data_IF_287078894812
#
_entry.id   IF_287078894812
#
_cell.length_a   1.000
_cell.length_b   1.000
_cell.length_c   1.000
_cell.angle_alpha   90.00
_cell.angle_beta   90.00
_cell.angle_gamma   90.00
#
_symmetry.space_group_name_H-M   'P 1'
#
loop_
_entity.id
_entity.type
_entity.pdbx_description
1 polymer ?
#
# COMPACT_ATOMS: atom_id res chain seq x y z
N UNK A 1 9.33 -11.01 -9.30
CA UNK A 1 7.86 -10.27 -9.03
C UNK A 1 7.29 -11.02 -8.12
N UNK A 2 6.27 -10.55 -7.01
CA UNK A 2 6.56 -10.81 -5.84
C UNK A 2 4.87 -11.59 -5.99
N UNK A 3 4.52 -12.20 -6.87
CA UNK A 3 3.17 -12.86 -6.92
C UNK A 3 2.11 -12.86 -6.05
N UNK A 4 1.74 -11.76 -6.26
CA UNK A 4 0.59 -10.40 -5.64
C UNK A 4 0.36 -9.06 -5.78
N UNK A 5 -0.61 -8.50 -5.75
CA UNK A 5 -0.54 -6.98 -5.62
C UNK A 5 -1.44 -6.89 -4.90
N UNK A 6 -1.15 -5.57 -3.63
CA UNK A 6 -1.82 -5.27 -2.80
C UNK A 6 -3.14 -4.09 -3.42
N UNK A 7 -2.88 -3.52 -4.63
CA UNK A 7 -3.55 -2.64 -5.02
C UNK A 7 -3.35 -2.73 -6.53
N UNK A 8 -4.25 -2.51 -7.02
CA UNK A 8 -4.28 -1.80 -9.02
C UNK A 8 -5.27 -1.27 -9.07
N UNK A 9 -5.34 0.26 -9.91
CA UNK A 9 -6.36 0.59 -10.40
C UNK A 9 -6.14 0.27 -12.19
N UNK A 10 -7.79 -0.22 -12.30
CA UNK A 10 -8.31 -0.56 -13.56
C UNK A 10 -8.58 0.42 -14.54
N UNK A 11 -8.17 1.38 -14.87
CA UNK A 11 -8.78 2.64 -15.94
C UNK A 11 -9.95 2.35 -16.61
N UNK A 12 -10.26 1.13 -17.09
CA UNK A 12 -10.85 1.07 -18.64
C UNK A 12 -12.51 0.49 -17.93
N UNK A 13 -12.17 0.09 -16.65
CA UNK A 13 -13.20 -0.05 -15.81
C UNK A 13 -13.65 0.76 -14.52
N UNK A 14 -12.49 1.71 -14.33
CA UNK A 14 -12.86 3.10 -13.43
C UNK A 14 -13.33 2.22 -11.98
N UNK A 15 -11.71 1.46 -11.34
CA UNK A 15 -12.94 0.04 -10.46
C UNK A 15 -11.13 0.03 -9.54
N UNK A 16 -10.70 0.04 -8.38
CA UNK A 16 -9.77 -0.05 -7.55
C UNK A 16 -9.79 -1.67 -7.11
N UNK A 17 -8.85 -2.52 -7.27
CA UNK A 17 -8.96 -3.92 -6.73
C UNK A 17 -8.08 -3.84 -6.21
N UNK A 18 -8.22 -4.47 -4.73
CA UNK A 18 -7.49 -4.63 -3.61
C UNK A 18 -7.57 -6.61 -3.41
N UNK A 19 -6.40 -6.89 -2.46
CA UNK A 19 -6.47 -7.96 -1.86
C UNK A 19 -6.74 -7.38 -0.43
N UNK A 20 -7.77 -7.75 -0.28
CA UNK A 20 -8.20 -8.26 1.33
C UNK A 20 -7.40 -8.56 2.68
N UNK A 21 -6.60 -8.10 3.00
CA UNK A 21 -5.79 -8.53 3.79
C UNK A 21 -5.98 -8.78 5.24
N UNK A 22 -7.63 -8.69 5.27
CA UNK A 22 -8.18 -9.25 6.70
C UNK A 22 -8.55 -10.76 6.38
N UNK A 23 -8.68 -11.53 5.10
CA UNK A 23 -8.59 -12.81 4.97
C UNK A 23 -6.74 -13.76 4.78
N UNK A 24 -5.83 -12.95 4.52
CA UNK A 24 -4.80 -13.29 5.02
C UNK A 24 -4.39 -14.10 6.64
N UNK A 25 -3.65 -15.22 6.52
CA UNK A 25 -2.91 -15.46 5.91
C UNK A 25 -3.56 -16.67 4.93
N UNK A 26 -5.01 -16.79 5.39
CA UNK A 26 -5.71 -18.03 5.32
C UNK A 26 -6.28 -17.95 3.68
N UNK A 27 -6.52 -16.93 3.44
CA UNK A 27 -7.37 -17.02 1.56
C UNK A 27 -6.81 -15.46 0.97
N UNK A 28 -6.49 -15.60 -0.06
CA UNK A 28 -5.92 -14.84 -1.12
C UNK A 28 -7.51 -14.18 -1.53
N UNK A 29 -8.07 -13.04 -1.52
CA UNK A 29 -9.49 -12.39 -1.74
C UNK A 29 -9.02 -11.17 -2.62
N UNK A 30 -9.16 -10.96 -3.91
CA UNK A 30 -9.59 -9.82 -4.35
C UNK A 30 -11.21 -8.85 -4.78
N UNK A 31 -11.10 -7.73 -3.93
CA UNK A 31 -12.28 -7.06 -4.14
C UNK A 31 -11.95 -5.91 -4.74
N UNK A 32 -13.16 -5.67 -5.72
CA UNK A 32 -13.46 -4.23 -6.60
C UNK A 32 -13.93 -3.58 -5.86
N UNK A 33 -13.43 -2.32 -6.03
CA UNK A 33 -14.13 -0.95 -5.43
C UNK A 33 -14.26 -0.09 -6.45
N UNK A 34 -15.53 0.37 -6.19
CA UNK A 34 -15.82 1.03 -7.38
C UNK A 34 -16.79 2.21 -7.39
N UNK A 35 -16.93 2.44 -5.61
CA UNK A 35 -17.15 3.82 -4.97
C UNK A 35 -16.36 4.08 -4.09
N UNK A 36 -16.46 5.56 -3.57
CA UNK A 36 -15.77 6.22 -2.60
C UNK A 36 -16.20 5.73 -1.42
N UNK A 37 -17.10 5.13 -1.34
CA UNK A 37 -17.69 4.62 0.14
C UNK A 37 -17.24 2.90 0.52
N UNK A 38 -16.62 2.17 -0.62
CA UNK A 38 -16.12 1.05 -0.90
C UNK A 38 -14.83 1.57 -0.64
N UNK A 39 -14.08 2.42 -1.34
CA UNK A 39 -12.62 2.87 -0.47
C UNK A 39 -12.60 3.21 0.92
N UNK A 40 -13.46 4.17 1.38
CA UNK A 40 -13.63 4.34 2.79
C UNK A 40 -13.71 2.95 3.93
N UNK A 41 -14.85 2.42 3.43
CA UNK A 41 -14.80 1.02 4.22
C UNK A 41 -13.83 0.20 4.43
N UNK A 42 -13.32 -0.43 2.75
CA UNK A 42 -12.28 -0.75 2.79
C UNK A 42 -10.44 -0.14 3.54
N UNK A 43 -10.77 0.89 3.72
CA UNK A 43 -9.05 1.66 4.58
C UNK A 43 -9.90 1.75 6.08
N UNK A 44 -11.16 1.91 6.23
CA UNK A 44 -11.29 2.19 7.77
C UNK A 44 -11.57 0.34 8.25
N UNK A 45 -11.93 -0.13 7.51
CA UNK A 45 -11.98 -1.88 8.11
C UNK A 45 -10.55 -2.62 8.01
N UNK A 46 -9.66 -1.85 7.45
CA UNK A 46 -8.29 -2.26 7.57
C UNK A 46 -8.22 -3.29 6.06
N UNK A 47 -9.21 -3.37 5.71
CA UNK A 47 -8.69 -4.45 4.43
C UNK A 47 -8.34 -3.87 3.25
N UNK A 48 -7.31 -2.89 3.57
CA UNK A 48 -6.23 -2.22 2.93
C UNK A 48 -5.57 -1.54 4.02
N UNK A 49 -4.35 -1.80 4.51
CA UNK A 49 -3.46 -1.36 5.03
C UNK A 49 -2.20 -1.36 4.68
N UNK A 50 -1.42 -0.42 5.82
CA UNK A 50 -0.09 0.36 5.52
C UNK A 50 0.08 1.88 5.45
N UNK A 51 1.07 2.64 5.66
CA UNK A 51 0.56 4.26 5.28
C UNK A 51 0.70 4.88 3.87
N UNK A 52 2.07 3.95 2.91
CA UNK A 52 1.93 4.59 1.63
C UNK A 52 0.40 4.06 0.93
N UNK A 53 -0.19 2.53 1.28
CA UNK A 53 -0.93 1.96 0.25
C UNK A 53 -2.00 2.49 0.79
N UNK A 54 -2.65 3.11 1.67
CA UNK A 54 -3.56 3.86 2.12
C UNK A 54 -3.75 5.54 1.54
N UNK A 55 -2.56 5.80 1.14
CA UNK A 55 -2.59 7.67 1.00
C UNK A 55 -3.37 7.00 -0.82
N UNK A 56 -2.41 5.69 -1.47
CA UNK A 56 -2.97 5.73 -2.43
C UNK A 56 -4.25 5.04 -3.14
N UNK A 57 -5.14 4.64 -2.06
CA UNK A 57 -6.11 4.03 -1.83
C UNK A 57 -6.79 5.33 -2.12
N UNK A 58 -6.74 6.00 -1.49
CA UNK A 58 -7.49 7.32 -0.69
C UNK A 58 -7.56 8.32 -2.39
N UNK A 59 -5.63 8.09 -2.72
CA UNK A 59 -6.42 9.39 -4.24
C UNK A 59 -6.50 8.37 -5.25
N UNK A 60 -7.11 7.31 -5.77
CA UNK A 60 -7.55 6.62 -6.46
C UNK A 60 -9.12 6.82 -6.60
N UNK A 61 -9.71 6.46 -5.21
CA UNK A 61 -10.72 6.85 -4.29
C UNK A 61 -11.33 8.38 -5.15
N UNK A 62 -10.32 9.09 -4.83
CA UNK A 62 -11.09 10.45 -5.17
C UNK A 62 -10.75 10.71 -7.03
N UNK A 63 -9.80 9.71 -7.98
CA UNK A 63 -10.23 9.71 -9.31
C UNK A 63 -11.51 9.08 -9.87
N UNK A 64 -12.44 7.94 -8.78
CA UNK A 64 -13.58 7.59 -8.93
C UNK A 64 -14.62 8.25 -8.86
N UNK A 65 -14.53 9.39 -8.40
CA UNK A 65 -15.77 10.46 -8.81
C UNK A 65 -15.10 11.60 -9.71
N UNK A 66 -14.04 11.54 -10.38
CA UNK A 66 -13.95 12.97 -10.86
C UNK A 66 -14.36 12.49 -12.32
N UNK A 67 -15.20 11.73 -12.48
CA UNK A 67 -16.64 11.47 -13.96
C UNK A 67 -17.27 12.38 -14.02
N UNK A 68 -17.96 12.80 -13.11
CA UNK A 68 -19.01 13.77 -12.48
C UNK A 68 -18.20 15.21 -13.48
N UNK A 69 -17.04 15.36 -13.58
CA UNK A 69 -16.38 16.52 -13.52
C UNK A 69 -16.58 17.69 -12.87
N UNK A 70 -17.31 17.33 -11.29
CA UNK A 70 -17.72 18.61 -10.43
C UNK A 70 -16.64 18.71 -9.30
N UNK A 71 -16.23 19.62 -9.22
CA UNK A 71 -14.57 19.94 -8.23
C UNK A 71 -15.62 19.87 -6.73
N UNK A 72 -16.89 20.47 -6.58
CA UNK A 72 -17.54 20.20 -5.27
C UNK A 72 -17.42 18.61 -4.84
N UNK A 73 -18.12 18.34 -5.90
CA UNK A 73 -18.03 16.85 -5.34
C UNK A 73 -16.63 15.78 -4.89
N UNK A 74 -15.82 15.97 -5.76
CA UNK A 74 -14.30 15.31 -6.06
C UNK A 74 -13.85 16.48 -4.36
N UNK A 75 -14.07 17.47 -3.93
CA UNK A 75 -13.34 18.01 -2.53
C UNK A 75 -14.35 17.12 -1.34
N UNK A 76 -15.58 17.12 -1.58
CA UNK A 76 -16.58 16.37 -0.71
C UNK A 76 -15.78 15.05 -0.58
N UNK A 77 -15.49 14.34 -1.60
CA UNK A 77 -15.24 12.93 -1.46
C UNK A 77 -14.11 12.56 -0.89
N UNK A 78 -13.12 13.57 -1.29
CA UNK A 78 -11.41 14.11 -0.62
C UNK A 78 -11.83 14.06 0.51
N UNK A 79 -12.37 14.98 1.27
CA UNK A 79 -12.54 15.23 2.77
C UNK A 79 -13.42 14.23 3.62
N UNK A 80 -14.29 13.24 2.83
CA UNK A 80 -15.23 12.17 3.59
C UNK A 80 -13.73 11.23 3.74
N UNK A 81 -13.00 10.84 2.66
CA UNK A 81 -11.79 9.82 2.48
C UNK A 81 -10.71 10.25 3.90
N UNK A 82 -10.36 11.42 4.10
CA UNK A 82 -9.85 11.57 5.31
C UNK A 82 -10.23 11.41 6.22
N UNK A 83 -11.56 10.72 6.60
CA UNK A 83 -12.25 11.37 8.09
C UNK A 83 -12.00 9.02 8.52
N UNK A 84 -11.49 8.64 6.84
CA UNK A 84 -11.52 6.88 7.60
C UNK A 84 -10.29 6.68 8.14
N UNK A 85 -9.41 7.34 8.55
CA UNK A 85 -8.42 6.51 9.87
C UNK A 85 -7.77 7.91 10.10
N UNK A 86 -7.82 8.81 11.24
CA UNK A 86 -7.72 10.29 11.38
C UNK A 86 -6.01 10.45 11.78
N UNK A 87 -5.16 8.95 11.30
CA UNK A 87 -3.73 9.48 12.28
C UNK A 87 -3.04 9.04 11.19
N UNK A 88 -3.51 8.94 10.12
CA UNK A 88 -2.59 8.04 8.84
C UNK A 88 -2.22 8.93 7.97
N UNK A 89 -1.41 9.85 8.37
CA UNK A 89 -0.14 11.01 7.52
C UNK A 89 -0.06 11.14 6.59
N UNK A 90 -0.05 9.72 5.54
CA UNK A 90 0.24 9.45 4.21
C UNK A 90 -1.49 9.45 3.57
N UNK A 91 -2.87 9.34 4.30
CA UNK A 91 -3.47 9.46 3.62
C UNK A 91 -3.94 10.57 3.71
N UNK A 92 -3.59 11.38 4.80
CA UNK A 92 -4.08 13.31 4.35
C UNK A 92 -2.93 13.94 4.07
N UNK A 93 -1.57 13.48 3.32
CA UNK A 93 -1.03 13.85 2.09
C UNK A 93 -1.51 13.75 1.07
N UNK A 94 -1.53 12.45 0.58
CA UNK A 94 -2.64 11.73 -0.45
C UNK A 94 -3.55 12.63 -0.73
N UNK A 95 -5.00 13.08 0.22
CA UNK A 95 -6.21 13.66 -0.11
C UNK A 95 -5.25 15.46 -0.27
N UNK A 96 -4.69 15.71 0.43
CA UNK A 96 -4.14 17.29 -0.23
C UNK A 96 -3.71 17.31 -1.01
N UNK A 97 -2.37 16.36 -1.92
CA UNK A 97 -2.12 16.65 -3.40
C UNK A 97 -3.33 16.59 -4.30
N UNK A 98 -4.32 15.63 -4.04
CA UNK A 98 -5.82 15.25 -4.92
C UNK A 98 -6.59 16.90 -5.06
N UNK A 99 -6.26 17.51 -3.93
CA UNK A 99 -7.22 18.57 -3.71
C UNK A 99 -6.33 20.05 -4.28
N UNK A 100 -5.47 20.09 -4.49
CA UNK A 100 -4.67 20.42 -4.96
C UNK A 100 -4.49 20.66 -6.59
N UNK A 101 -3.79 19.78 -6.67
CA UNK A 101 -4.68 19.58 -8.48
C UNK A 101 -6.25 20.23 -8.66
N UNK A 102 -6.99 19.60 -8.47
CA UNK A 102 -8.45 19.50 -8.57
C UNK A 102 -8.90 21.08 -8.71
N UNK A 103 -8.49 21.96 -7.97
CA UNK A 103 -8.78 23.31 -7.84
C UNK A 103 -7.75 24.03 -9.01
N UNK A 104 -7.39 23.43 -9.65
CA UNK A 104 -6.23 24.11 -10.91
C UNK A 104 -6.81 23.50 -12.26
N UNK A 105 -7.19 22.41 -11.84
CA UNK A 105 -7.32 21.27 -12.85
C UNK A 105 -8.31 21.95 -14.07
N UNK A 106 -8.17 21.76 -15.46
CA UNK A 106 -9.30 22.23 -16.71
C UNK A 106 -9.80 20.40 -16.51
N UNK A 107 -9.14 19.26 -16.51
CA UNK A 107 -9.71 18.35 -16.97
C UNK A 107 -9.49 17.35 -15.81
N UNK A 108 -10.50 17.76 -14.97
CA UNK A 108 -10.63 16.93 -13.46
C UNK A 108 -10.09 15.40 -13.86
N UNK A 109 -10.50 14.31 -14.36
CA UNK A 109 -10.13 12.90 -14.62
C UNK A 109 -8.83 12.60 -15.15
N UNK A 110 -8.26 13.33 -16.07
CA UNK A 110 -7.24 13.02 -16.72
C UNK A 110 -5.82 13.53 -15.55
N UNK A 111 -6.16 14.69 -14.79
CA UNK A 111 -5.16 15.42 -14.47
C UNK A 111 -5.35 14.68 -12.42
N UNK A 112 -6.13 14.68 -12.16
CA UNK A 112 -6.25 13.48 -10.93
C UNK A 112 -5.78 12.25 -11.12
N UNK A 113 -5.83 11.61 -12.15
CA UNK A 113 -5.52 9.94 -12.43
C UNK A 113 -4.03 10.13 -12.15
N UNK A 114 -4.13 11.21 -13.78
CA UNK A 114 -2.37 11.56 -13.62
C UNK A 114 -1.36 11.63 -12.26
N UNK A 115 -1.86 12.56 -11.47
CA UNK A 115 -1.75 12.72 -9.45
C UNK A 115 -1.75 11.23 -9.05
N UNK A 116 -2.16 10.79 -8.99
CA UNK A 116 -2.86 9.10 -8.48
C UNK A 116 -1.71 8.28 -8.80
N UNK A 117 -1.44 8.32 -10.22
CA UNK A 117 -0.07 7.25 -10.61
C UNK A 117 0.63 7.94 -10.48
N UNK A 118 1.14 8.97 -10.07
CA UNK A 118 2.43 9.89 -9.62
C UNK A 118 2.53 9.31 -8.29
N UNK A 119 1.27 10.04 -7.34
CA UNK A 119 2.03 8.95 -5.95
C UNK A 119 2.02 7.53 -5.70
N UNK A 120 1.50 6.89 -6.72
CA UNK A 120 1.76 5.59 -6.59
C UNK A 120 3.17 5.28 -6.95
N UNK A 121 3.48 5.56 -8.23
CA UNK A 121 4.95 5.48 -8.79
C UNK A 121 6.12 6.37 -7.66
N UNK A 122 6.07 7.28 -7.17
CA UNK A 122 6.89 8.04 -6.48
C UNK A 122 6.87 6.98 -5.00
N UNK A 123 6.08 6.19 -4.51
CA UNK A 123 5.83 5.43 -3.82
C UNK A 123 6.75 3.91 -3.77
N UNK A 124 6.12 3.65 -4.98
CA UNK A 124 7.32 2.28 -5.97
C UNK A 124 9.10 2.60 -5.57
N UNK A 125 8.99 3.72 -6.30
CA UNK A 125 10.65 4.32 -6.62
C UNK A 125 11.55 4.31 -4.92
N UNK A 126 10.62 5.12 -4.16
CA UNK A 126 10.69 5.10 -2.94
C UNK A 126 11.67 3.94 -2.02
N UNK A 127 10.72 2.73 -2.02
CA UNK A 127 11.05 1.45 -1.90
C UNK A 127 11.56 0.77 -2.54
N UNK A 128 11.73 0.81 -4.12
CA UNK A 128 13.43 0.57 -4.34
C UNK A 128 14.39 1.30 -3.73
N UNK A 129 14.45 2.48 -3.87
CA UNK A 129 15.77 3.21 -3.27
C UNK A 129 15.98 2.89 -1.51
N UNK A 130 15.07 2.67 -0.86
CA UNK A 130 15.16 2.26 0.26
C UNK A 130 15.86 0.42 0.34
N UNK A 131 15.09 -0.30 -0.41
CA UNK A 131 15.73 -1.49 -0.35
C UNK A 131 17.27 -1.78 -0.43
N UNK A 132 17.41 -0.98 -2.06
CA UNK A 132 19.11 -0.77 -2.34
C UNK A 132 19.95 -0.50 -1.53
N UNK A 133 19.57 1.08 -0.60
CA UNK A 133 20.29 1.47 0.22
C UNK A 133 20.27 0.45 1.31
N UNK A 134 19.28 0.48 1.35
CA UNK A 134 19.25 0.00 3.55
C UNK A 134 19.94 -1.79 3.03
N UNK A 135 19.84 -2.75 1.75
CA UNK A 135 20.54 -3.81 1.40
C UNK A 135 21.96 -3.81 1.73
N UNK A 136 22.46 -2.90 1.61
CA UNK A 136 24.30 -2.70 2.06
C UNK A 136 24.19 -2.74 3.20
N UNK A 137 23.68 -2.50 4.33
CA UNK A 137 23.89 -2.62 5.68
C UNK A 137 23.42 -4.22 5.96
N UNK A 138 23.08 -5.09 5.03
CA UNK A 138 22.56 -6.54 5.23
C UNK A 138 23.70 -7.80 5.09
N UNK A 139 24.67 -8.43 6.07
CA UNK A 139 25.46 -9.42 5.85
C UNK A 139 24.47 -10.51 5.04
N UNK A 140 25.52 -11.58 4.67
CA UNK A 140 25.47 -12.35 3.98
C UNK A 140 25.06 -13.77 5.23
N UNK A 141 23.72 -13.79 5.51
CA UNK A 141 23.11 -14.97 6.00
C UNK A 141 22.86 -14.02 7.37
N UNK A 142 22.59 -12.54 7.53
CA UNK A 142 22.20 -12.06 8.39
C UNK A 142 20.72 -12.42 8.82
N UNK A 143 20.65 -12.50 10.42
CA UNK A 143 19.46 -12.78 11.45
C UNK A 143 18.66 -11.00 11.59
N UNK A 144 17.90 -11.20 10.82
CA UNK A 144 17.18 -9.48 11.20
C UNK A 144 15.73 -9.52 11.42
N UNK A 145 15.32 -9.04 12.64
CA UNK A 145 14.01 -8.62 13.27
C UNK A 145 13.37 -7.82 12.93
N UNK A 146 12.05 -8.11 12.33
CA UNK A 146 11.02 -7.06 11.90
C UNK A 146 9.93 -7.13 12.83
N UNK A 147 9.15 -6.26 13.18
CA UNK A 147 8.24 -5.69 13.79
C UNK A 147 6.87 -4.94 12.92
N UNK A 148 5.91 -5.70 13.18
CA UNK A 148 4.14 -5.39 12.47
C UNK A 148 4.63 -5.99 10.90
N UNK A 149 4.21 -5.05 9.88
CA UNK A 149 4.23 -5.07 8.54
C UNK A 149 4.62 -3.85 7.70
N UNK A 150 6.07 -4.07 6.74
CA UNK A 150 6.20 -2.97 6.20
C UNK A 150 6.84 -3.58 4.92
N UNK A 151 6.31 -4.30 4.08
CA UNK A 151 6.57 -5.17 3.06
C UNK A 151 5.54 -4.79 1.95
N UNK A 152 5.30 -5.34 0.76
CA UNK A 152 4.80 -5.32 -0.09
C UNK A 152 3.10 -5.09 -0.22
N UNK A 153 2.99 -5.56 1.17
CA UNK A 153 1.35 -5.83 1.56
C UNK A 153 0.86 -4.10 1.70
N UNK A 154 2.28 -3.54 2.19
CA UNK A 154 2.13 -1.99 3.17
C UNK A 154 1.83 -0.63 1.83
N UNK A 155 2.83 -1.31 1.01
CA UNK A 155 2.97 0.03 0.13
C UNK A 155 2.72 -0.67 -1.43
N UNK A 156 2.78 0.47 -2.63
CA UNK A 156 2.69 0.10 -4.13
C UNK A 156 4.41 -0.99 -4.38
N UNK A 157 5.58 -0.85 -4.07
CA UNK A 157 6.41 -1.50 -4.38
C UNK A 157 6.73 -2.86 -3.52
N UNK A 158 8.13 -2.88 -3.33
CA UNK A 158 8.47 -4.51 -2.60
C UNK A 158 8.95 -3.88 -1.18
N UNK A 159 7.90 -2.59 -0.72
CA UNK A 159 7.47 -2.57 0.79
C UNK A 159 8.81 -1.47 1.37
N UNK A 160 8.97 -1.03 2.43
CA UNK A 160 10.03 -0.25 3.06
C UNK A 160 11.29 -0.98 3.74
N UNK A 161 10.90 -1.72 5.28
CA UNK A 161 11.87 -2.90 5.74
C UNK A 161 12.05 -3.95 5.02
N UNK A 162 10.47 -4.67 4.76
CA UNK A 162 11.03 -5.69 4.05
C UNK A 162 11.52 -5.79 2.55
N UNK A 163 11.48 -4.56 2.35
CA UNK A 163 11.87 -4.02 0.55
C UNK A 163 13.19 -4.39 0.89
N UNK A 164 14.43 -3.68 2.00
CA UNK A 164 15.41 -4.26 1.97
C UNK A 164 15.82 -5.68 2.11
N UNK A 165 14.95 -6.63 2.48
CA UNK A 165 15.11 -7.69 2.55
C UNK A 165 15.10 -8.37 1.22
N UNK A 166 13.72 -7.97 0.75
CA UNK A 166 13.77 -8.90 -0.51
C UNK A 166 14.94 -8.22 -1.76
N UNK A 167 15.29 -7.34 -1.41
CA UNK A 167 16.21 -6.92 -2.36
C UNK A 167 17.99 -7.89 -1.46
N UNK A 168 18.01 -7.58 -0.29
CA UNK A 168 19.11 -8.55 -0.24
C UNK A 168 18.88 -10.19 -0.32
N UNK A 169 18.04 -10.57 -0.15
CA UNK A 169 17.62 -12.19 -0.68
C UNK A 169 18.13 -12.06 -2.47
N UNK A 170 17.49 -11.25 -3.23
CA UNK A 170 17.68 -10.77 -4.74
C UNK A 170 19.06 -10.92 -5.09
N UNK A 171 19.76 -10.28 -4.13
CA UNK A 171 21.69 -10.11 -4.10
C UNK A 171 22.21 -11.26 -3.78
N UNK A 172 21.29 -12.65 -3.40
CA UNK A 172 22.06 -13.93 -2.83
C UNK A 172 22.47 -13.72 -1.61
N UNK A 173 22.31 -12.87 -0.65
CA UNK A 173 22.78 -12.58 0.83
C UNK A 173 21.77 -13.65 1.74
N UNK A 174 20.55 -13.98 1.49
CA UNK A 174 20.18 -15.25 2.10
C UNK A 174 20.01 -14.68 3.66
N UNK A 175 19.21 -13.95 3.92
CA UNK A 175 18.76 -13.16 5.01
C UNK A 175 17.97 -14.45 5.79
N UNK A 176 17.86 -14.34 7.44
CA UNK A 176 16.93 -15.23 8.08
C UNK A 176 16.10 -13.97 9.06
N UNK A 177 14.58 -14.20 8.55
CA UNK A 177 13.72 -12.97 9.51
C UNK A 177 12.98 -13.83 10.01
N UNK A 178 13.63 -12.87 11.64
CA UNK A 178 12.39 -12.66 13.12
C UNK A 178 11.11 -12.05 13.23
N UNK A 179 9.81 -12.51 12.63
CA UNK A 179 8.73 -11.61 12.33
C UNK A 179 8.22 -11.84 14.06
N UNK A 180 8.14 -10.50 14.60
CA UNK A 180 7.49 -10.60 15.84
C UNK A 180 5.75 -10.25 15.37
N UNK A 181 4.88 -11.12 15.85
CA UNK A 181 3.43 -11.63 15.85
C UNK A 181 2.89 -10.23 15.69
N UNK A 182 3.49 -8.92 16.46
CA UNK A 182 2.89 -8.01 16.27
C UNK A 182 1.13 -8.11 16.67
N UNK A 183 0.88 -7.98 18.13
CA UNK A 183 -0.68 -7.99 19.12
C UNK A 183 -0.97 -6.43 18.59
N UNK A 184 -2.33 -6.59 18.76
CA UNK A 184 -3.21 -7.66 19.00
C UNK A 184 -3.81 -7.74 17.33
N UNK A 185 -3.71 -7.16 16.43
CA UNK A 185 -4.09 -7.24 15.03
C UNK A 185 -3.23 -8.41 14.26
N UNK A 186 -2.04 -8.97 14.69
CA UNK A 186 -0.89 -10.01 14.10
C UNK A 186 -0.61 -9.76 13.00
N UNK A 187 -0.10 -8.50 12.59
CA UNK A 187 0.49 -8.51 11.39
C UNK A 187 1.61 -9.15 10.90
N UNK A 188 2.51 -9.70 11.62
CA UNK A 188 3.57 -9.95 11.73
C UNK A 188 3.35 -11.66 11.43
N UNK A 189 2.66 -11.87 12.07
CA UNK A 189 2.39 -13.56 11.89
C UNK A 189 1.22 -13.75 10.77
N UNK A 190 0.55 -12.69 10.21
CA UNK A 190 0.01 -12.98 9.45
C UNK A 190 -0.17 -12.66 8.06
N UNK A 191 0.74 -10.96 7.92
CA UNK A 191 1.31 -10.65 6.75
C UNK A 191 2.73 -10.82 6.65
N UNK A 192 3.21 -10.66 7.46
CA UNK A 192 4.70 -10.29 6.94
C UNK A 192 5.75 -11.93 7.08
N UNK A 193 4.65 -12.31 8.18
CA UNK A 193 5.29 -14.51 7.59
C UNK A 193 4.51 -14.66 6.54
N UNK A 194 4.06 -14.30 6.09
CA UNK A 194 2.73 -14.72 4.66
C UNK A 194 3.39 -14.13 3.18
N UNK A 195 3.88 -13.26 3.63
CA UNK A 195 4.51 -12.72 1.93
C UNK A 195 5.90 -12.91 1.69
N UNK A 196 6.31 -12.90 3.13
CA UNK A 196 8.33 -13.24 3.16
C UNK A 196 8.25 -15.22 2.53
N UNK A 197 7.16 -15.79 3.22
CA UNK A 197 7.57 -17.12 3.36
C UNK A 197 6.59 -17.79 1.19
N UNK A 198 5.87 -16.72 0.82
CA UNK A 198 5.08 -16.65 -0.55
C UNK A 198 6.58 -16.55 -1.38
N UNK A 199 7.28 -15.87 -0.89
CA UNK A 199 8.60 -15.47 -1.78
C UNK A 199 9.82 -16.12 -1.29
N UNK A 200 9.97 -17.38 -0.88
CA UNK A 200 10.61 -18.40 -0.68
C UNK A 200 11.82 -17.33 0.84
N UNK A 201 11.49 -16.58 0.92
CA UNK A 201 12.67 -16.10 2.43
C UNK A 201 12.27 -16.88 3.57
N UNK A 202 13.51 -17.44 4.28
CA UNK A 202 13.36 -18.24 5.64
C UNK A 202 12.81 -17.21 6.50
N UNK A 203 12.07 -17.41 6.99
CA UNK A 203 11.22 -16.59 8.33
C UNK A 203 10.72 -17.47 9.65
N UNK A 204 10.73 -17.28 10.91
CA UNK A 204 10.24 -17.65 11.80
C UNK A 204 9.38 -16.46 12.75
N UNK A 205 8.30 -17.21 13.06
CA UNK A 205 7.29 -15.97 13.55
C UNK A 205 7.31 -16.01 15.15
N UNK A 206 8.07 -15.09 15.81
CA UNK A 206 8.68 -15.20 17.53
C UNK A 206 7.33 -14.38 18.26
N UNK A 207 6.84 -14.23 19.40
CA UNK A 207 5.61 -13.53 20.61
C UNK A 207 6.68 -11.84 20.62
#
# INVERSE_FOLDING_TARGET
>A
MLGFKPLEYRQTANTIVILDQTQLPEKEMYEHLKTVDDVYEAIKNMKLRGAPLIGIAAAYGVVLTAHSNELESILKAADYLGTARPTAVNLFWAIKRMKDVAVKSKNLFEELLKEAQAIEQEDRNACQYIGQYGSELVKVRAKIMVYCNAGALATSGIGTALGIIYTAENQNKNPVVYACETRPLLQGARLTSWELTKNRIKTYVIS
#
